data_IF_647346862631
#
_entry.id   IF_647346862631
#
_cell.length_a   1.000
_cell.length_b   1.000
_cell.length_c   1.000
_cell.angle_alpha   90.00
_cell.angle_beta   90.00
_cell.angle_gamma   90.00
#
_symmetry.space_group_name_H-M   'P 1'
#
loop_
_entity.id
_entity.type
_entity.pdbx_description
1 polymer ?
#
# COMPACT_ATOMS: atom_id res chain seq x y z
N UNK A 1 -8.44 -33.26 -36.85
CA UNK A 1 -7.48 -33.28 -35.59
C UNK A 1 -7.18 -33.90 -34.59
N UNK A 2 -7.00 -34.63 -34.22
CA UNK A 2 -7.16 -35.88 -33.50
C UNK A 2 -7.42 -35.60 -31.55
N UNK A 3 -8.44 -36.62 -31.42
CA UNK A 3 -9.53 -36.62 -30.02
C UNK A 3 -8.81 -36.97 -29.22
N UNK A 4 -8.92 -36.01 -27.79
CA UNK A 4 -8.06 -35.85 -26.66
C UNK A 4 -8.95 -36.65 -25.79
N UNK A 5 -9.26 -38.08 -25.71
CA UNK A 5 -9.95 -39.58 -25.17
C UNK A 5 -9.24 -39.45 -23.92
N UNK A 6 -9.33 -39.26 -22.75
CA UNK A 6 -8.64 -40.20 -21.49
C UNK A 6 -8.09 -39.73 -20.87
N UNK A 7 -7.64 -38.24 -20.46
CA UNK A 7 -7.16 -37.85 -19.05
C UNK A 7 -7.21 -38.09 -17.52
N UNK A 8 -5.84 -39.25 -16.94
CA UNK A 8 -5.42 -39.51 -15.99
C UNK A 8 -4.87 -37.97 -15.28
N UNK A 9 -5.70 -37.17 -15.14
CA UNK A 9 -4.71 -35.82 -14.27
C UNK A 9 -4.39 -36.26 -13.40
N UNK A 10 -2.84 -37.15 -13.29
CA UNK A 10 -1.66 -36.64 -12.32
C UNK A 10 -1.35 -35.35 -12.54
N UNK A 11 -1.37 -33.88 -12.06
CA UNK A 11 -0.85 -32.65 -11.70
C UNK A 11 0.35 -32.75 -10.69
N UNK A 12 1.42 -32.98 -11.26
CA UNK A 12 2.48 -32.55 -10.30
C UNK A 12 2.84 -31.19 -11.32
N UNK A 13 3.07 -30.18 -10.33
CA UNK A 13 3.79 -28.60 -10.88
C UNK A 13 4.45 -28.58 -9.71
N UNK A 14 6.15 -28.14 -10.34
CA UNK A 14 7.07 -27.95 -8.99
C UNK A 14 7.80 -26.71 -9.89
N UNK A 15 7.99 -25.77 -9.01
CA UNK A 15 9.16 -24.77 -9.91
C UNK A 15 10.49 -25.43 -9.79
N UNK A 16 11.39 -25.09 -10.62
CA UNK A 16 12.69 -25.75 -10.44
C UNK A 16 13.76 -24.28 -10.98
N UNK A 17 14.81 -24.38 -10.76
CA UNK A 17 15.83 -23.81 -11.15
C UNK A 17 16.88 -25.07 -11.80
N UNK A 18 16.93 -24.27 -13.23
CA UNK A 18 17.91 -24.97 -13.82
C UNK A 18 19.11 -23.94 -14.22
N UNK A 19 20.36 -24.43 -13.72
CA UNK A 19 21.42 -23.89 -13.99
C UNK A 19 22.22 -24.28 -15.50
N UNK A 20 22.68 -23.46 -16.15
CA UNK A 20 23.12 -23.83 -17.68
C UNK A 20 24.70 -23.87 -17.12
N UNK A 21 25.79 -24.52 -17.96
CA UNK A 21 27.00 -24.79 -18.35
C UNK A 21 27.86 -23.44 -17.47
N UNK A 22 27.45 -22.26 -18.05
CA UNK A 22 28.22 -20.92 -17.73
C UNK A 22 27.72 -20.43 -16.31
N UNK A 23 26.69 -21.07 -15.33
CA UNK A 23 26.30 -20.84 -14.00
C UNK A 23 24.67 -19.82 -14.18
N UNK A 24 24.30 -19.39 -15.40
CA UNK A 24 23.14 -18.75 -15.55
C UNK A 24 21.63 -19.48 -14.69
N UNK A 25 21.36 -19.03 -13.97
CA UNK A 25 20.28 -19.87 -13.65
C UNK A 25 18.57 -19.44 -14.28
N UNK A 26 18.19 -20.21 -14.77
CA UNK A 26 16.47 -20.05 -15.28
C UNK A 26 15.65 -20.85 -14.28
N UNK A 27 14.77 -19.75 -14.00
CA UNK A 27 13.42 -20.42 -13.26
C UNK A 27 12.25 -21.63 -14.51
N UNK A 28 12.42 -22.60 -14.33
CA UNK A 28 11.31 -23.30 -15.09
C UNK A 28 10.17 -24.20 -13.87
N UNK A 29 8.54 -24.13 -14.81
CA UNK A 29 8.13 -24.77 -14.18
C UNK A 29 7.85 -25.49 -14.41
N UNK A 30 7.52 -27.26 -14.28
CA UNK A 30 8.10 -28.34 -14.67
C UNK A 30 6.59 -28.72 -14.49
N UNK A 31 5.50 -29.40 -15.64
CA UNK A 31 4.60 -30.03 -15.00
C UNK A 31 4.04 -31.10 -16.19
N UNK A 32 4.53 -32.16 -14.98
CA UNK A 32 4.05 -33.92 -15.94
C UNK A 32 2.55 -34.04 -16.36
N UNK A 33 2.50 -35.02 -17.29
CA UNK A 33 0.68 -35.57 -17.41
C UNK A 33 0.98 -36.64 -18.21
N UNK A 34 0.40 -37.80 -17.36
CA UNK A 34 -0.07 -39.22 -18.04
C UNK A 34 -1.02 -39.07 -19.05
N UNK A 35 -0.93 -39.85 -20.28
CA UNK A 35 -2.03 -39.84 -21.43
C UNK A 35 -2.17 -41.22 -21.97
N UNK A 36 -2.98 -41.65 -22.64
CA UNK A 36 -3.07 -43.02 -23.52
C UNK A 36 -2.74 -42.70 -24.52
N UNK A 37 -1.69 -43.17 -25.45
CA UNK A 37 -1.82 -42.27 -26.59
C UNK A 37 -1.62 -44.14 -27.63
N UNK A 38 -2.36 -44.62 -27.55
CA UNK A 38 -2.58 -46.04 -28.95
C UNK A 38 -2.55 -46.78 -27.86
N UNK A 39 -3.01 -46.95 -26.47
CA UNK A 39 -3.51 -47.88 -25.95
C UNK A 39 -2.29 -48.05 -25.09
N UNK A 40 -1.06 -47.10 -25.24
CA UNK A 40 0.27 -46.92 -24.33
C UNK A 40 -0.02 -46.00 -23.51
N UNK A 41 0.15 -46.08 -22.05
CA UNK A 41 0.59 -45.17 -21.06
C UNK A 41 1.99 -44.19 -21.67
N UNK A 42 1.96 -42.96 -21.92
CA UNK A 42 2.77 -42.03 -22.27
C UNK A 42 2.54 -41.34 -21.51
N UNK A 43 4.03 -40.39 -20.83
CA UNK A 43 4.21 -39.17 -20.23
C UNK A 43 4.39 -37.84 -21.10
N UNK A 44 3.50 -37.29 -20.52
CA UNK A 44 4.19 -35.41 -21.43
C UNK A 44 4.36 -34.67 -20.14
N UNK A 45 6.30 -34.02 -20.77
CA UNK A 45 6.46 -33.14 -19.74
C UNK A 45 6.73 -31.94 -20.82
N UNK A 46 5.76 -31.14 -20.21
CA UNK A 46 5.94 -29.76 -20.58
C UNK A 46 6.77 -28.61 -19.49
N UNK A 47 7.11 -28.22 -19.92
CA UNK A 47 8.61 -27.56 -19.45
C UNK A 47 8.77 -26.06 -19.75
N UNK A 48 8.12 -24.87 -19.18
CA UNK A 48 8.31 -23.14 -19.15
C UNK A 48 9.15 -22.50 -18.38
N UNK A 49 9.94 -21.58 -19.25
CA UNK A 49 10.66 -20.60 -18.51
C UNK A 49 9.95 -19.63 -18.07
N UNK A 50 9.52 -19.72 -16.76
CA UNK A 50 9.15 -18.82 -15.88
C UNK A 50 10.00 -17.59 -15.22
N UNK A 51 11.28 -17.32 -15.74
CA UNK A 51 12.41 -16.64 -14.78
C UNK A 51 11.57 -14.92 -15.22
N UNK A 52 11.50 -14.62 -16.39
CA UNK A 52 10.77 -13.10 -16.40
C UNK A 52 9.25 -13.16 -15.77
N UNK A 53 8.70 -14.43 -15.11
CA UNK A 53 7.16 -13.92 -14.31
C UNK A 53 7.89 -13.80 -13.07
N UNK A 54 8.38 -14.65 -12.73
CA UNK A 54 9.36 -14.67 -11.09
C UNK A 54 10.00 -13.30 -10.95
N UNK A 55 10.71 -12.51 -11.78
CA UNK A 55 11.13 -11.27 -11.73
C UNK A 55 10.44 -10.37 -11.52
N UNK A 56 9.29 -10.65 -12.46
CA UNK A 56 8.23 -9.29 -12.63
C UNK A 56 7.64 -9.55 -11.17
N UNK A 57 7.48 -10.68 -10.19
CA UNK A 57 6.17 -11.10 -9.38
C UNK A 57 7.41 -10.49 -8.38
N UNK A 58 8.49 -10.37 -7.84
CA UNK A 58 9.35 -10.03 -6.83
C UNK A 58 9.55 -8.41 -7.22
N UNK A 59 9.60 -7.77 -8.17
CA UNK A 59 9.31 -6.64 -8.60
C UNK A 59 7.87 -6.05 -7.93
N UNK A 60 7.20 -6.42 -8.43
CA UNK A 60 5.97 -5.95 -7.62
C UNK A 60 5.82 -6.06 -6.02
N UNK A 61 6.59 -7.27 -5.43
CA UNK A 61 6.44 -7.45 -4.41
C UNK A 61 7.03 -6.45 -3.82
N UNK A 62 8.46 -6.32 -3.82
CA UNK A 62 9.34 -4.86 -3.43
C UNK A 62 8.54 -3.73 -3.92
N UNK A 63 7.67 -3.28 -5.11
CA UNK A 63 7.42 -2.00 -5.17
C UNK A 63 5.90 -1.84 -3.83
N UNK A 64 5.23 -2.92 -3.78
CA UNK A 64 4.07 -3.27 -2.85
C UNK A 64 4.64 -2.95 -1.33
N UNK A 65 5.86 -3.67 -1.38
CA UNK A 65 6.46 -3.23 0.10
C UNK A 65 6.75 -2.01 0.48
N UNK A 66 7.50 -1.66 -0.64
CA UNK A 66 7.99 0.06 -0.64
C UNK A 66 6.79 1.16 -0.10
N UNK A 67 5.62 0.75 -0.79
CA UNK A 67 4.29 1.55 -0.67
C UNK A 67 3.98 1.63 0.72
N UNK A 68 3.84 0.31 1.11
CA UNK A 68 3.23 0.11 2.25
C UNK A 68 4.08 0.72 3.46
N UNK A 69 4.98 0.77 3.53
CA UNK A 69 6.57 1.52 4.23
C UNK A 69 6.15 3.15 3.99
N UNK A 70 5.94 3.41 2.68
CA UNK A 70 5.81 5.12 2.59
C UNK A 70 4.05 5.68 3.29
N UNK A 71 3.32 4.70 3.04
CA UNK A 71 1.76 4.71 3.49
C UNK A 71 1.82 5.06 5.10
N UNK A 72 2.51 4.08 5.63
CA UNK A 72 2.73 3.55 7.08
C UNK A 72 4.01 4.80 7.88
N UNK A 73 4.76 5.64 7.21
CA UNK A 73 5.26 6.37 7.06
C UNK A 73 4.17 8.23 7.31
N UNK A 74 3.74 8.00 6.21
CA UNK A 74 2.70 9.08 5.71
C UNK A 74 1.68 9.42 7.07
N UNK A 75 1.13 7.97 7.56
CA UNK A 75 0.14 8.20 8.49
C UNK A 75 0.92 8.31 10.04
N UNK A 76 1.81 7.91 10.60
CA UNK A 76 2.81 8.27 11.63
C UNK A 76 2.68 9.66 11.42
N UNK A 77 3.01 10.35 10.03
CA UNK A 77 3.72 11.80 10.47
C UNK A 77 2.58 12.37 10.47
N UNK A 78 1.04 12.27 9.76
CA UNK A 78 -0.23 12.59 9.64
C UNK A 78 -0.39 12.99 11.26
N UNK A 79 -0.52 11.97 12.28
CA UNK A 79 -0.45 11.66 13.70
C UNK A 79 -0.20 12.88 14.38
N UNK A 80 1.43 12.44 14.36
CA UNK A 80 2.33 13.13 15.12
C UNK A 80 2.22 14.83 15.23
N UNK A 81 1.80 15.66 13.57
CA UNK A 81 1.94 16.68 13.21
C UNK A 81 0.46 16.82 13.73
N UNK A 82 -0.79 16.10 13.46
CA UNK A 82 -2.23 16.28 14.03
C UNK A 82 -2.09 16.93 15.98
N UNK A 83 -1.29 15.82 16.41
CA UNK A 83 -0.97 16.30 18.22
C UNK A 83 -0.32 17.34 18.25
N UNK A 84 1.02 17.90 17.42
CA UNK A 84 1.67 18.34 17.57
C UNK A 84 0.66 20.08 17.64
N UNK A 85 0.04 19.78 16.35
CA UNK A 85 -0.63 21.46 15.81
C UNK A 85 -1.91 21.54 16.61
N UNK A 86 -3.11 20.70 16.83
CA UNK A 86 -4.48 20.83 17.24
C UNK A 86 -4.49 20.93 18.79
N UNK A 87 -3.22 20.04 19.30
CA UNK A 87 -3.55 20.09 21.08
C UNK A 87 -3.79 21.30 21.47
N UNK A 88 -2.22 22.10 21.50
CA UNK A 88 -2.70 23.76 21.94
C UNK A 88 -3.14 24.65 20.97
N UNK A 89 -3.73 24.30 19.91
CA UNK A 89 -5.13 25.08 19.42
C UNK A 89 -6.25 24.78 20.22
N UNK A 90 -6.40 23.42 20.43
CA UNK A 90 -7.67 23.59 21.39
C UNK A 90 -7.33 23.72 22.86
N UNK A 91 -6.38 23.75 23.52
CA UNK A 91 -6.07 24.43 25.05
C UNK A 91 -6.44 26.18 24.50
N UNK A 92 -5.64 26.64 23.63
CA UNK A 92 -5.71 28.41 23.66
C UNK A 92 -7.32 28.62 22.85
N UNK A 93 -8.15 27.54 22.83
CA UNK A 93 -9.53 27.49 22.29
C UNK A 93 -10.35 27.83 23.37
N UNK A 94 -9.60 26.56 24.17
CA UNK A 94 -10.49 26.56 25.68
C UNK A 94 -10.11 27.89 26.40
N UNK A 95 -9.09 28.04 26.65
CA UNK A 95 -9.02 29.74 27.30
C UNK A 95 -9.70 30.89 26.68
N UNK A 96 -9.73 30.75 25.61
CA UNK A 96 -10.58 32.04 24.73
C UNK A 96 -12.02 31.90 25.57
N UNK A 97 -12.82 30.44 25.09
CA UNK A 97 -13.88 30.39 25.58
C UNK A 97 -14.19 30.37 26.93
N UNK A 98 -13.15 30.64 27.84
CA UNK A 98 -13.36 30.35 29.10
C UNK A 98 -13.80 31.66 29.35
N UNK A 99 -12.65 32.79 28.71
CA UNK A 99 -12.22 34.30 28.90
C UNK A 99 -13.96 34.91 28.35
N UNK A 100 -14.31 34.40 27.23
CA UNK A 100 -15.55 34.61 26.82
C UNK A 100 -16.72 34.45 27.79
N UNK A 101 -16.28 33.94 28.69
CA UNK A 101 -18.10 33.71 29.15
C UNK A 101 -17.70 34.85 30.23
N UNK A 102 -16.73 35.50 30.88
CA UNK A 102 -16.44 36.29 32.34
C UNK A 102 -16.65 38.04 31.02
N UNK A 103 -16.18 38.18 30.03
CA UNK A 103 -15.46 39.16 29.71
C UNK A 103 -16.59 40.05 29.34
N UNK A 104 -15.96 41.56 30.03
CA UNK A 104 -16.34 42.47 29.51
C UNK A 104 -17.15 43.16 28.26
N UNK A 105 -18.18 43.33 27.89
CA UNK A 105 -18.50 43.63 26.21
C UNK A 105 -17.51 44.45 25.30
N UNK A 106 -16.54 45.34 25.75
CA UNK A 106 -15.38 45.69 24.83
C UNK A 106 -14.15 44.72 24.53
N UNK A 107 -14.17 43.89 25.96
CA UNK A 107 -12.89 42.47 25.91
C UNK A 107 -13.34 41.26 25.18
N UNK A 108 -14.87 40.81 25.14
CA UNK A 108 -15.88 39.93 24.12
C UNK A 108 -15.32 39.79 22.71
N UNK A 109 -15.64 41.28 22.27
CA UNK A 109 -15.40 41.64 20.98
C UNK A 109 -13.59 41.30 20.43
N UNK A 110 -13.06 41.78 21.54
CA UNK A 110 -11.41 41.54 21.24
C UNK A 110 -10.66 39.85 21.08
N UNK A 111 -11.84 39.26 22.48
CA UNK A 111 -11.62 37.57 22.55
C UNK A 111 -12.01 36.92 21.13
N UNK A 112 -13.56 37.35 20.49
CA UNK A 112 -14.59 36.92 19.59
C UNK A 112 -13.24 36.82 18.24
N UNK A 113 -12.89 38.22 17.79
CA UNK A 113 -11.42 38.72 17.00
C UNK A 113 -10.11 37.02 16.73
N UNK A 114 -9.57 37.45 18.46
CA UNK A 114 -8.62 36.36 18.06
C UNK A 114 -9.32 34.59 18.13
N UNK A 115 -10.16 34.68 18.59
CA UNK A 115 -10.84 33.08 18.08
C UNK A 115 -10.74 32.91 16.88
N UNK A 116 -11.81 34.07 15.96
CA UNK A 116 -11.42 33.65 14.59
C UNK A 116 -10.19 33.60 14.16
N UNK A 117 -9.40 34.07 14.74
CA UNK A 117 -7.96 33.84 13.91
C UNK A 117 -7.40 32.69 14.11
N UNK A 118 -7.34 32.10 15.52
CA UNK A 118 -6.95 30.77 16.09
C UNK A 118 -7.64 29.54 14.73
N UNK A 119 -8.81 29.88 14.32
CA UNK A 119 -9.80 28.40 13.84
C UNK A 119 -9.25 29.28 12.35
N UNK A 120 -8.87 30.25 11.73
CA UNK A 120 -8.04 30.21 10.27
C UNK A 120 -6.99 29.41 10.17
N UNK A 121 -5.81 29.82 11.71
CA UNK A 121 -4.81 28.90 11.40
C UNK A 121 -5.13 27.44 11.82
N UNK A 122 -5.80 26.82 12.21
CA UNK A 122 -6.55 25.65 12.55
C UNK A 122 -7.33 24.94 11.36
N UNK A 123 -7.74 25.51 10.21
CA UNK A 123 -8.11 25.51 8.97
C UNK A 123 -7.13 24.77 7.97
N UNK A 124 -5.81 26.35 8.14
CA UNK A 124 -4.90 26.20 7.32
C UNK A 124 -3.84 24.97 7.61
N UNK A 125 -3.76 24.74 9.21
CA UNK A 125 -3.21 23.11 9.25
C UNK A 125 -3.87 21.97 8.67
N UNK A 126 -5.26 22.01 8.70
CA UNK A 126 -6.02 20.80 8.85
C UNK A 126 -5.92 20.34 6.99
N UNK A 127 -5.65 21.51 5.90
CA UNK A 127 -5.46 21.65 4.64
C UNK A 127 -4.09 21.15 4.59
N UNK A 128 -3.26 21.95 5.37
CA UNK A 128 -1.78 21.05 4.94
C UNK A 128 -1.68 20.01 5.42
N UNK A 129 -2.38 19.29 6.63
CA UNK A 129 -1.42 18.42 7.48
C UNK A 129 -2.60 17.31 6.51
N UNK A 130 -3.79 17.36 5.77
CA UNK A 130 -4.79 16.16 5.62
C UNK A 130 -4.78 16.35 4.50
N UNK A 131 -4.69 17.26 3.31
CA UNK A 131 -4.65 17.03 2.01
C UNK A 131 -3.37 17.50 1.22
N UNK A 132 -2.58 17.83 1.74
CA UNK A 132 -0.92 18.19 1.70
C UNK A 132 -1.01 19.27 0.25
N UNK A 133 -2.07 20.32 0.72
CA UNK A 133 -2.57 21.21 -0.30
C UNK A 133 -2.62 22.99 0.80
N UNK A 134 -1.56 23.70 0.42
CA UNK A 134 -1.74 25.06 0.61
C UNK A 134 -2.10 26.09 -0.13
N UNK A 135 -3.51 25.87 0.18
CA UNK A 135 -4.42 26.93 -0.42
C UNK A 135 -4.34 28.74 0.19
N UNK A 136 -3.54 29.33 -0.87
CA UNK A 136 -3.48 30.95 -0.27
C UNK A 136 -4.54 31.66 -0.83
#
# INVERSE_FOLDING_TARGET
MKQWKERIRLRAQSDWRLVDKNGKVAWTEINLSLVNYEGKKEVILNIADITKKKMMEEELDLSNKKMKEIIEREQRFIEDISHYFFNPLCIAKGYIDLSLKEATPELKRKLEITRTAVDRVETVVKHVVMEGKIYE
#
